data_IF_913489124030
#
_entry.id   IF_913489124030
#
_cell.length_a   1.000
_cell.length_b   1.000
_cell.length_c   1.000
_cell.angle_alpha   90.00
_cell.angle_beta   90.00
_cell.angle_gamma   90.00
#
_symmetry.space_group_name_H-M   'P 1'
#
loop_
_entity.id
_entity.type
_entity.pdbx_description
1 polymer ?
#
# COMPACT_ATOMS: atom_id res chain seq x y z
N UNK A 1 8.49 -7.86 -24.92
CA UNK A 1 8.16 -7.47 -23.93
C UNK A 1 9.66 -6.59 -23.12
N UNK A 2 9.52 -5.43 -22.72
CA UNK A 2 10.65 -5.13 -22.09
C UNK A 2 10.17 -5.05 -21.11
N UNK A 3 11.32 -5.53 -19.77
CA UNK A 3 11.40 -5.78 -18.53
C UNK A 3 11.98 -4.83 -17.83
N UNK A 4 12.36 -3.79 -17.06
CA UNK A 4 12.68 -3.15 -16.09
C UNK A 4 12.94 -3.48 -14.78
N UNK A 5 13.82 -4.04 -14.20
CA UNK A 5 14.24 -4.53 -12.61
C UNK A 5 15.67 -3.92 -12.21
N UNK A 6 15.42 -3.58 -10.74
CA UNK A 6 16.45 -2.43 -9.99
C UNK A 6 16.77 -1.31 -11.19
N UNK A 7 16.20 -0.49 -12.63
CA UNK A 7 17.31 -0.10 -13.24
C UNK A 7 16.27 1.30 -12.62
N UNK A 8 17.42 2.46 -12.90
CA UNK A 8 17.08 4.31 -12.63
C UNK A 8 16.64 4.37 -13.52
N UNK A 9 15.39 5.17 -14.16
CA UNK A 9 14.46 5.12 -14.95
C UNK A 9 14.15 7.08 -15.24
N UNK A 10 15.12 7.38 -13.79
CA UNK A 10 14.99 8.88 -13.81
C UNK A 10 15.14 10.00 -14.70
N UNK A 11 13.90 10.80 -14.98
CA UNK A 11 14.19 12.10 -16.20
C UNK A 11 13.81 11.16 -17.50
N UNK A 12 13.47 9.94 -17.53
CA UNK A 12 12.78 9.26 -18.88
C UNK A 12 11.49 10.13 -19.00
N UNK A 13 11.72 10.18 -20.18
CA UNK A 13 10.50 10.45 -20.83
C UNK A 13 9.64 9.52 -21.91
N UNK A 14 8.51 9.44 -21.87
CA UNK A 14 7.53 8.52 -22.53
C UNK A 14 6.72 9.45 -23.51
N UNK A 15 6.71 9.45 -24.51
CA UNK A 15 5.73 9.94 -25.37
C UNK A 15 5.25 9.34 -26.52
N UNK A 16 4.06 9.46 -26.81
CA UNK A 16 3.26 8.23 -27.65
C UNK A 16 3.84 7.21 -27.65
N UNK A 17 3.44 6.53 -26.33
CA UNK A 17 3.86 4.97 -26.26
C UNK A 17 2.42 4.34 -26.07
N UNK A 18 2.23 3.54 -26.19
CA UNK A 18 1.16 2.64 -25.56
C UNK A 18 1.91 1.66 -24.30
N UNK A 19 1.19 2.13 -22.71
CA UNK A 19 1.67 1.12 -22.12
C UNK A 19 0.24 0.31 -21.47
N UNK A 20 -0.40 0.04 -22.14
CA UNK A 20 -1.92 -0.42 -22.00
C UNK A 20 -1.61 -2.04 -21.35
N UNK A 21 -1.86 -2.66 -20.22
CA UNK A 21 -1.88 -3.59 -19.75
C UNK A 21 -0.27 -3.89 -19.07
N UNK A 22 0.76 -2.11 -18.61
CA UNK A 22 1.79 -2.72 -18.11
C UNK A 22 1.39 -2.64 -16.58
N UNK A 23 2.37 -3.59 -16.45
CA UNK A 23 1.91 -3.58 -14.63
C UNK A 23 3.26 -2.79 -13.73
N UNK A 24 2.94 -2.56 -12.60
CA UNK A 24 4.33 -0.91 -12.16
C UNK A 24 4.27 -1.71 -10.82
N UNK A 25 5.22 -2.87 -10.27
CA UNK A 25 4.97 -3.18 -8.94
C UNK A 25 6.40 -2.44 -8.52
N UNK A 26 6.47 -1.81 -7.20
CA UNK A 26 7.34 -1.21 -6.43
C UNK A 26 7.83 -0.07 -7.11
N UNK A 27 7.29 0.40 -8.11
CA UNK A 27 7.74 1.72 -8.49
C UNK A 27 7.90 2.88 -7.74
N UNK A 28 8.85 3.95 -8.09
CA UNK A 28 8.63 5.58 -7.27
C UNK A 28 7.97 6.16 -8.71
N UNK A 29 7.27 6.95 -8.28
CA UNK A 29 6.55 7.79 -8.81
C UNK A 29 7.14 9.20 -8.83
N UNK A 30 7.52 9.69 -7.53
CA UNK A 30 7.83 10.54 -6.58
C UNK A 30 8.40 11.62 -8.17
N UNK A 31 6.78 12.66 -8.14
CA UNK A 31 7.18 13.76 -8.98
C UNK A 31 7.17 13.79 -10.49
N UNK A 32 6.19 12.50 -10.54
CA UNK A 32 5.87 11.86 -11.99
C UNK A 32 4.95 13.16 -12.63
N UNK A 33 5.28 13.56 -13.77
CA UNK A 33 4.20 14.22 -14.41
C UNK A 33 2.97 13.78 -15.50
N UNK A 34 2.21 12.96 -15.47
CA UNK A 34 1.25 12.45 -16.09
C UNK A 34 0.42 13.63 -17.32
N UNK A 35 0.76 14.26 -18.46
CA UNK A 35 0.19 15.35 -19.40
C UNK A 35 -0.38 14.29 -20.49
N UNK A 36 -1.76 14.55 -20.90
CA UNK A 36 -2.25 14.36 -22.12
C UNK A 36 -2.30 12.59 -22.22
N UNK A 37 -2.38 12.00 -21.01
CA UNK A 37 -2.43 10.35 -20.72
C UNK A 37 -3.92 9.85 -20.53
N UNK A 38 -4.03 9.30 -21.38
CA UNK A 38 -5.21 8.43 -21.12
C UNK A 38 -5.38 6.98 -20.20
N UNK A 39 -6.05 7.43 -19.16
CA UNK A 39 -6.19 6.35 -17.63
C UNK A 39 -7.77 5.71 -18.29
N UNK A 40 -7.65 4.60 -18.45
CA UNK A 40 -8.90 3.50 -18.57
C UNK A 40 -8.49 2.27 -17.81
N UNK A 41 -9.72 2.02 -17.01
CA UNK A 41 -9.34 0.72 -15.80
C UNK A 41 -7.98 0.95 -15.37
N UNK A 42 -7.78 1.76 -14.68
CA UNK A 42 -5.85 2.26 -13.46
C UNK A 42 -6.48 1.98 -12.68
N UNK A 43 -6.23 0.91 -11.76
CA UNK A 43 -6.01 0.71 -10.20
C UNK A 43 -4.40 1.35 -10.04
N UNK A 44 -4.54 1.69 -8.83
CA UNK A 44 -3.33 2.80 -7.94
C UNK A 44 -3.37 2.35 -6.57
N UNK A 45 -2.80 1.18 -6.29
CA UNK A 45 -2.75 1.21 -4.60
C UNK A 45 -0.70 1.49 -4.15
N UNK A 46 -1.37 2.04 -3.22
CA UNK A 46 0.20 1.97 -2.97
C UNK A 46 0.05 3.64 -1.11
N UNK A 47 1.14 3.86 -1.77
CA UNK A 47 1.77 5.19 -0.24
C UNK A 47 0.88 6.29 -1.10
N UNK A 48 -0.10 7.32 -0.59
CA UNK A 48 -0.83 8.28 -1.87
C UNK A 48 -0.42 9.88 -1.05
N UNK A 49 0.71 10.40 -1.70
CA UNK A 49 0.63 12.02 -0.75
C UNK A 49 0.54 12.66 -2.15
N UNK A 50 -0.29 13.99 -2.27
CA UNK A 50 -0.69 15.18 -3.03
C UNK A 50 -0.56 14.42 -4.61
N UNK A 51 -1.58 13.54 -5.00
CA UNK A 51 -2.15 13.07 -5.89
C UNK A 51 -2.57 13.41 -6.67
N UNK A 52 -2.73 14.32 -7.82
CA UNK A 52 -3.75 15.34 -8.37
C UNK A 52 -3.87 14.95 -9.66
N UNK A 53 -5.24 14.58 -9.62
CA UNK A 53 -6.06 14.09 -10.65
C UNK A 53 -6.71 14.95 -11.62
N UNK A 54 -6.56 15.46 -12.48
CA UNK A 54 -7.02 16.89 -13.39
C UNK A 54 -7.13 18.00 -12.27
N UNK A 55 -6.26 18.42 -12.40
CA UNK A 55 -5.99 19.81 -11.02
C UNK A 55 -6.28 19.41 -9.47
N UNK A 56 -7.36 18.16 -9.09
CA UNK A 56 -7.89 17.89 -7.86
C UNK A 56 -7.02 17.67 -6.82
N UNK A 57 -6.36 17.38 -6.21
CA UNK A 57 -5.79 16.52 -4.81
C UNK A 57 -6.64 15.45 -4.54
N UNK A 58 -7.01 14.30 -4.60
CA UNK A 58 -7.92 13.51 -4.20
C UNK A 58 -7.43 12.70 -3.18
N UNK A 59 -6.21 12.87 -2.76
CA UNK A 59 -5.72 12.42 -1.28
C UNK A 59 -6.51 12.37 -0.46
N UNK A 60 -7.10 13.51 -0.14
CA UNK A 60 -8.14 13.66 1.23
C UNK A 60 -9.41 13.27 0.94
N UNK A 61 -10.24 12.73 -0.48
CA UNK A 61 -11.35 12.35 -0.96
C UNK A 61 -10.94 11.19 -0.64
N UNK A 62 -9.87 10.20 -1.02
CA UNK A 62 -9.98 8.65 -0.36
C UNK A 62 -9.39 8.08 0.77
N UNK A 63 -8.36 9.30 1.42
CA UNK A 63 -8.61 9.04 2.70
C UNK A 63 -9.88 8.91 3.81
N UNK A 64 -11.06 9.91 3.91
CA UNK A 64 -11.98 10.03 3.90
C UNK A 64 -12.82 8.89 3.61
N UNK A 65 -12.61 8.81 2.41
CA UNK A 65 -13.71 7.08 1.84
C UNK A 65 -12.85 5.61 2.63
N UNK A 66 -11.54 6.08 2.45
CA UNK A 66 -11.13 4.32 3.68
C UNK A 66 -10.87 4.78 5.25
N UNK A 67 -11.29 5.62 5.54
CA UNK A 67 -11.78 6.09 7.29
C UNK A 67 -12.96 5.37 6.77
N UNK A 68 -13.81 5.95 6.28
CA UNK A 68 -15.77 5.52 6.49
C UNK A 68 -15.75 4.10 6.60
N UNK A 69 -15.16 3.25 5.31
CA UNK A 69 -14.92 1.94 4.72
C UNK A 69 -14.17 0.82 6.43
N UNK A 70 -13.23 1.59 6.97
CA UNK A 70 -12.65 0.60 8.05
C UNK A 70 -12.34 2.24 8.98
N UNK A 71 -13.22 2.22 10.27
CA UNK A 71 -13.15 3.64 11.32
C UNK A 71 -11.79 3.12 12.14
N UNK A 72 -11.48 1.59 12.24
CA UNK A 72 -10.50 1.76 13.07
C UNK A 72 -9.13 2.13 12.52
N UNK A 73 -8.95 2.28 10.94
CA UNK A 73 -7.62 2.80 10.41
C UNK A 73 -7.59 4.48 10.62
N UNK A 74 -8.39 5.08 11.12
CA UNK A 74 -8.29 6.19 11.56
C UNK A 74 -7.36 6.22 12.84
N UNK A 75 -7.67 5.29 13.86
CA UNK A 75 -7.11 5.77 15.05
C UNK A 75 -5.46 5.08 14.78
N UNK A 76 -5.26 4.45 13.75
CA UNK A 76 -3.42 4.14 13.16
C UNK A 76 -2.74 5.54 13.29
N UNK A 77 -2.95 6.96 13.03
CA UNK A 77 -2.78 7.56 13.04
C UNK A 77 -2.74 8.86 14.17
N UNK A 78 -2.44 8.10 15.25
CA UNK A 78 -1.89 8.67 16.63
C UNK A 78 -0.94 9.74 16.66
N UNK A 79 -1.29 10.76 17.43
CA UNK A 79 -0.31 11.89 17.63
C UNK A 79 0.26 12.05 19.21
N UNK A 80 -0.08 11.03 20.00
CA UNK A 80 0.63 11.01 21.33
C UNK A 80 0.29 9.47 21.87
N UNK A 81 0.94 9.01 22.86
CA UNK A 81 1.37 8.31 23.34
C UNK A 81 -0.28 7.41 24.28
N UNK A 82 -1.20 7.89 24.19
CA UNK A 82 -2.52 7.11 24.47
C UNK A 82 -2.98 6.73 23.40
N UNK A 83 -3.22 7.77 22.28
CA UNK A 83 -3.81 7.81 21.19
C UNK A 83 -2.60 5.80 20.49
N UNK A 84 -1.22 6.12 20.68
CA UNK A 84 -0.53 5.05 20.30
C UNK A 84 -0.96 3.98 21.04
N UNK A 85 -1.70 4.30 22.59
CA UNK A 85 -2.11 2.17 23.31
C UNK A 85 -3.25 2.26 22.54
N UNK A 86 -4.21 2.73 22.43
CA UNK A 86 -5.33 2.90 21.72
C UNK A 86 -5.58 2.10 20.67
N UNK A 87 -4.66 2.57 19.19
CA UNK A 87 -3.92 1.82 17.98
C UNK A 87 -3.31 0.86 18.49
N UNK A 88 -2.86 -0.10 19.38
CA UNK A 88 -2.36 -0.95 19.25
C UNK A 88 -3.18 -1.57 19.63
N UNK A 89 -4.04 -1.57 20.83
CA UNK A 89 -5.35 -2.58 21.01
C UNK A 89 -5.79 -3.27 19.87
N UNK A 90 -6.19 -2.25 18.52
CA UNK A 90 -6.96 -2.53 17.47
C UNK A 90 -6.11 -2.82 16.54
N UNK A 91 -4.51 -3.07 16.72
CA UNK A 91 -3.99 -3.98 16.28
C UNK A 91 -3.89 -5.01 16.23
N UNK A 92 -3.30 -5.43 17.53
CA UNK A 92 -3.10 -6.59 18.51
C UNK A 92 -4.62 -7.48 17.86
N UNK A 93 -5.73 -6.93 18.19
CA UNK A 93 -7.48 -7.87 17.91
C UNK A 93 -7.23 -8.32 16.33
N UNK A 94 -7.31 -6.82 15.60
CA UNK A 94 -6.98 -7.65 14.25
C UNK A 94 -5.97 -8.57 13.93
N UNK A 95 -4.82 -8.64 13.97
CA UNK A 95 -3.70 -10.03 14.34
C UNK A 95 -3.78 -10.85 14.55
N UNK A 96 -4.40 -11.45 15.77
CA UNK A 96 -4.62 -12.35 16.33
C UNK A 96 -6.30 -13.07 15.16
N UNK A 97 -7.03 -12.25 15.26
CA UNK A 97 -8.00 -12.76 13.88
C UNK A 97 -7.37 -13.29 13.07
N UNK A 98 -6.81 -12.57 12.37
CA UNK A 98 -6.08 -13.16 11.12
C UNK A 98 -5.18 -14.11 11.23
N UNK A 99 -4.27 -14.24 12.38
CA UNK A 99 -3.53 -15.69 12.63
C UNK A 99 -4.23 -16.43 13.06
N UNK A 100 -5.46 -16.41 13.23
CA UNK A 100 -6.41 -17.92 14.01
C UNK A 100 -6.96 -18.23 12.66
N UNK A 101 -7.09 -17.29 11.88
CA UNK A 101 -7.99 -17.89 10.56
C UNK A 101 -6.56 -18.38 9.55
N UNK A 102 -5.72 -17.96 9.57
CA UNK A 102 -4.45 -18.46 8.63
C UNK A 102 -3.81 -20.04 9.66
N UNK A 103 -3.93 -20.13 10.42
CA UNK A 103 -3.72 -21.51 11.52
C UNK A 103 -4.51 -22.22 10.84
N UNK A 104 -5.73 -22.61 10.43
CA UNK A 104 -7.22 -23.30 9.89
C UNK A 104 -6.80 -23.99 8.32
N UNK A 105 -5.83 -22.68 7.52
CA UNK A 105 -5.12 -23.23 6.58
C UNK A 105 -4.09 -24.40 6.58
N UNK A 106 -4.21 -25.44 5.42
CA UNK A 106 -3.08 -26.27 5.29
C UNK A 106 -1.54 -25.68 5.31
N UNK A 107 -1.04 -26.27 6.22
CA UNK A 107 0.61 -25.35 6.33
C UNK A 107 1.24 -25.37 5.18
N UNK A 108 1.06 -25.76 3.94
CA UNK A 108 1.50 -25.51 2.67
C UNK A 108 1.17 -24.03 2.29
N UNK A 109 -0.04 -23.74 2.24
CA UNK A 109 -1.02 -22.35 1.91
C UNK A 109 -0.39 -21.50 2.79
N UNK A 110 -0.15 -21.27 3.79
CA UNK A 110 0.91 -20.26 4.52
C UNK A 110 2.28 -19.39 3.65
N UNK A 111 2.63 -20.34 2.80
CA UNK A 111 3.93 -20.13 2.00
C UNK A 111 3.79 -19.62 0.72
N UNK A 112 2.16 -19.74 0.48
CA UNK A 112 2.09 -19.27 -0.77
C UNK A 112 1.65 -17.75 -1.29
N UNK A 113 2.39 -17.57 -2.09
CA UNK A 113 1.91 -16.08 -2.60
C UNK A 113 0.86 -16.34 -3.71
N UNK A 114 -0.24 -15.13 -3.59
CA UNK A 114 -1.53 -14.83 -4.29
C UNK A 114 -0.96 -13.36 -4.81
N UNK A 115 -1.59 -13.37 -6.23
CA UNK A 115 -1.63 -12.56 -7.68
C UNK A 115 0.35 -11.62 -7.32
N UNK A 116 0.83 -12.40 -6.90
CA UNK A 116 2.22 -11.40 -7.08
C UNK A 116 2.38 -10.63 -6.02
N UNK A 117 1.89 -10.82 -4.78
CA UNK A 117 1.98 -10.53 -3.27
C UNK A 117 2.82 -11.45 -2.74
N UNK A 118 3.35 -11.08 -1.56
CA UNK A 118 3.77 -11.78 -0.28
C UNK A 118 2.94 -12.58 0.25
N UNK A 119 3.62 -14.08 0.16
CA UNK A 119 2.87 -15.38 1.06
C UNK A 119 2.59 -14.48 2.86
N UNK A 120 1.20 -15.15 3.29
CA UNK A 120 1.29 -14.99 4.40
C UNK A 120 2.23 -14.87 5.44
N UNK A 121 3.14 -15.24 5.67
CA UNK A 121 4.20 -15.74 6.41
C UNK A 121 5.35 -14.83 5.97
N UNK A 122 5.83 -14.32 5.00
CA UNK A 122 6.64 -13.12 4.74
C UNK A 122 6.20 -11.85 4.95
N UNK A 123 4.82 -11.46 4.64
CA UNK A 123 3.82 -10.58 5.26
C UNK A 123 3.83 -10.28 6.85
N UNK A 124 3.54 -11.15 7.42
CA UNK A 124 4.06 -11.40 8.71
C UNK A 124 5.43 -11.49 9.92
N UNK A 125 6.51 -11.41 8.73
CA UNK A 125 7.83 -11.27 8.76
C UNK A 125 8.21 -9.54 8.84
N UNK A 126 7.58 -9.10 7.53
CA UNK A 126 7.36 -7.64 7.63
C UNK A 126 6.67 -7.02 8.40
N UNK A 127 5.72 -7.16 8.64
CA UNK A 127 5.50 -6.15 9.88
C UNK A 127 5.42 -6.66 11.29
N UNK A 128 6.97 -6.88 11.82
CA UNK A 128 8.18 -6.27 12.31
C UNK A 128 8.49 -5.33 12.33
N UNK A 129 8.96 -5.12 11.21
CA UNK A 129 9.42 -4.27 11.01
C UNK A 129 8.98 -3.01 10.70
N UNK A 130 6.96 -3.46 9.93
CA UNK A 130 6.62 -1.87 10.11
C UNK A 130 5.59 -1.62 11.25
N UNK A 131 6.17 -2.48 12.53
CA UNK A 131 5.42 -1.97 13.48
C UNK A 131 6.62 -1.07 14.48
N UNK A 132 7.71 -1.90 14.07
CA UNK A 132 8.96 -0.53 14.99
C UNK A 132 8.66 0.46 14.76
N UNK A 133 9.00 0.21 13.31
CA UNK A 133 8.73 1.60 12.10
C UNK A 133 7.84 2.94 12.99
N UNK A 134 6.28 1.69 12.82
CA UNK A 134 5.27 2.74 13.04
C UNK A 134 5.44 3.47 14.64
N UNK A 135 5.68 2.81 15.90
CA UNK A 135 5.81 2.76 17.35
C UNK A 135 7.27 4.32 17.58
N UNK A 136 7.90 3.80 16.64
CA UNK A 136 8.94 4.70 16.70
C UNK A 136 8.88 6.11 16.40
N UNK A 137 7.39 6.81 15.72
CA UNK A 137 6.51 7.93 15.50
C UNK A 137 6.20 9.09 16.92
N UNK A 138 6.37 7.77 17.96
CA UNK A 138 5.33 7.83 19.28
C UNK A 138 6.54 9.11 19.79
#
# INVERSE_FOLDING_TARGET
MAEFADADLRGSRFSRVDLSGSRFAEVVLTGAVLRGVELVDVEIDGYLQHLVVNGVDVVPLVEAELDRRDPDRALLRPTDPAGFRAAWDVVERRWAATVERARRLDPAQLHESVDGEWSFVETLRHLVYATDAWVRRA
#
